data_IF_231508648688
#
_entry.id   IF_231508648688
#
_cell.length_a   1.000
_cell.length_b   1.000
_cell.length_c   1.000
_cell.angle_alpha   90.00
_cell.angle_beta   90.00
_cell.angle_gamma   90.00
#
_symmetry.space_group_name_H-M   'P 1'
#
loop_
_entity.id
_entity.type
_entity.pdbx_description
1 polymer ?
#
# COMPACT_ATOMS: atom_id res chain seq x y z
N UNK A 1 9.00 5.85 -6.05
CA UNK A 1 8.13 5.46 -5.02
C UNK A 1 6.89 5.52 -5.38
N UNK A 2 5.67 4.92 -4.78
CA UNK A 2 4.12 4.94 -5.04
C UNK A 2 3.65 5.99 -3.76
N UNK A 3 4.55 5.61 -2.56
CA UNK A 3 3.81 6.62 -1.56
C UNK A 3 4.69 7.29 -1.04
N UNK A 4 4.88 8.77 -0.76
CA UNK A 4 5.19 9.57 0.16
C UNK A 4 5.32 10.06 1.29
N UNK A 5 5.64 10.40 2.07
CA UNK A 5 5.61 10.76 3.25
C UNK A 5 5.82 12.16 3.55
N UNK A 6 4.53 12.85 3.96
CA UNK A 6 4.86 14.19 4.02
C UNK A 6 4.53 14.86 5.15
N UNK A 7 6.04 15.46 6.36
CA UNK A 7 5.79 15.83 7.34
C UNK A 7 5.84 17.19 7.71
N UNK A 8 6.09 18.06 6.34
CA UNK A 8 5.74 19.23 6.65
C UNK A 8 5.02 20.32 5.49
N UNK A 9 4.49 21.66 5.52
CA UNK A 9 4.11 22.33 4.58
C UNK A 9 4.85 22.70 3.99
N UNK A 10 4.59 23.14 2.39
CA UNK A 10 5.07 23.59 1.59
C UNK A 10 5.14 22.49 -0.04
N UNK A 11 5.88 23.42 -0.86
CA UNK A 11 4.93 23.10 -2.21
C UNK A 11 6.44 21.62 -2.15
N UNK A 12 5.84 21.00 -3.21
CA UNK A 12 6.64 19.83 -3.83
C UNK A 12 6.42 19.54 -4.67
N UNK A 13 7.43 18.15 -5.40
CA UNK A 13 7.25 18.15 -6.85
C UNK A 13 7.59 16.45 -6.71
N UNK A 14 6.99 15.29 -7.53
CA UNK A 14 7.28 14.31 -7.70
C UNK A 14 7.32 14.05 -9.05
N UNK A 15 8.75 13.61 -9.70
CA UNK A 15 8.69 13.79 -10.85
C UNK A 15 8.00 12.10 -11.92
N UNK A 16 7.76 12.43 -13.03
CA UNK A 16 6.57 11.98 -14.02
C UNK A 16 7.29 10.52 -14.42
N UNK A 17 7.84 9.21 -13.39
CA UNK A 17 8.14 8.27 -12.88
C UNK A 17 7.39 7.24 -13.08
N UNK A 18 7.67 5.77 -13.00
CA UNK A 18 6.92 4.62 -13.04
C UNK A 18 7.10 4.47 -11.80
N UNK A 19 6.52 4.29 -10.27
CA UNK A 19 6.45 3.38 -8.90
C UNK A 19 8.38 3.81 -8.86
N UNK A 20 9.49 2.84 -8.63
CA UNK A 20 10.35 2.74 -8.05
C UNK A 20 11.86 2.11 -9.92
N UNK A 21 10.90 2.74 -10.83
CA UNK A 21 11.34 2.41 -11.93
C UNK A 21 12.98 3.52 -12.30
N UNK A 22 13.64 4.62 -11.13
CA UNK A 22 14.28 5.35 -10.81
C UNK A 22 14.84 5.35 -9.72
N UNK A 23 16.12 4.89 -8.97
CA UNK A 23 16.38 4.40 -8.08
C UNK A 23 17.95 5.21 -8.21
N UNK A 24 18.29 6.45 -6.71
CA UNK A 24 19.90 6.72 -6.94
C UNK A 24 20.12 7.55 -7.91
N UNK A 25 18.77 8.20 -8.82
CA UNK A 25 18.80 8.94 -10.22
C UNK A 25 19.26 8.12 -11.53
N UNK A 26 19.13 6.86 -11.38
CA UNK A 26 19.64 6.46 -12.33
C UNK A 26 18.72 4.99 -12.84
N UNK A 27 18.26 4.70 -13.97
CA UNK A 27 16.93 3.59 -14.24
C UNK A 27 17.44 2.28 -13.95
N UNK A 28 16.31 2.33 -13.10
CA UNK A 28 16.09 0.95 -11.87
C UNK A 28 15.32 -0.55 -12.81
N UNK A 29 16.19 -0.57 -14.20
CA UNK A 29 15.13 -1.92 -14.83
C UNK A 29 14.66 -3.04 -13.57
N UNK A 30 15.58 -3.44 -12.80
CA UNK A 30 15.02 -4.38 -12.27
C UNK A 30 13.49 -4.19 -11.70
N UNK A 31 12.89 -3.41 -11.08
CA UNK A 31 11.35 -2.88 -10.82
C UNK A 31 10.84 -3.01 -11.96
N UNK A 32 11.43 -3.23 -13.37
CA UNK A 32 10.06 -3.31 -14.26
C UNK A 32 10.46 -4.12 -15.34
N UNK A 33 11.36 -5.30 -15.11
CA UNK A 33 11.85 -6.16 -16.03
C UNK A 33 12.03 -7.56 -15.02
N UNK A 34 11.54 -8.82 -15.03
CA UNK A 34 11.61 -9.62 -14.10
C UNK A 34 12.84 -10.65 -15.48
N UNK A 35 13.33 -11.36 -14.12
CA UNK A 35 14.08 -12.22 -15.09
C UNK A 35 13.90 -13.67 -14.28
N UNK A 36 13.06 -13.30 -13.50
CA UNK A 36 12.73 -15.42 -12.74
C UNK A 36 12.38 -15.79 -13.74
N UNK A 37 12.25 -17.45 -13.27
CA UNK A 37 11.90 -18.60 -14.41
C UNK A 37 10.62 -18.77 -13.86
N UNK A 38 9.36 -19.41 -14.06
CA UNK A 38 7.91 -18.90 -14.01
C UNK A 38 7.77 -20.26 -14.60
N UNK A 39 8.32 -20.65 -16.00
CA UNK A 39 7.50 -21.87 -16.77
C UNK A 39 7.33 -23.26 -16.26
N UNK A 40 6.02 -23.58 -15.82
CA UNK A 40 6.03 -24.91 -15.07
C UNK A 40 6.45 -24.98 -14.11
N UNK A 41 5.82 -23.82 -13.32
CA UNK A 41 5.49 -24.03 -11.80
C UNK A 41 5.20 -25.14 -11.04
N UNK A 42 5.50 -25.75 -9.97
CA UNK A 42 5.06 -26.81 -9.98
C UNK A 42 3.82 -26.70 -8.17
N UNK A 43 3.07 -27.10 -8.31
CA UNK A 43 2.07 -27.26 -6.83
C UNK A 43 2.70 -28.46 -6.07
N UNK A 44 3.47 -27.90 -5.26
CA UNK A 44 4.07 -29.52 -4.88
C UNK A 44 3.55 -30.10 -3.54
N UNK A 45 2.20 -29.84 -3.16
CA UNK A 45 1.17 -30.18 -2.56
C UNK A 45 0.60 -31.17 -3.38
N UNK A 46 0.00 -30.52 -4.67
CA UNK A 46 -1.01 -31.22 -5.34
C UNK A 46 -0.06 -32.10 -6.28
N UNK A 47 0.87 -31.54 -6.54
CA UNK A 47 1.57 -32.21 -7.95
C UNK A 47 0.89 -31.36 -9.31
N UNK A 48 -0.07 -30.27 -9.35
CA UNK A 48 -0.13 -30.03 -10.23
C UNK A 48 0.87 -28.82 -10.89
N UNK A 49 1.18 -28.94 -11.80
CA UNK A 49 2.33 -28.04 -13.19
C UNK A 49 1.37 -27.29 -13.89
N UNK A 50 1.61 -26.29 -13.77
CA UNK A 50 1.11 -24.71 -14.38
C UNK A 50 2.13 -24.57 -15.86
N UNK A 51 1.11 -24.55 -16.85
CA UNK A 51 1.68 -24.56 -18.17
C UNK A 51 2.12 -22.91 -18.73
N UNK A 52 1.23 -22.18 -17.99
CA UNK A 52 1.07 -20.69 -17.82
C UNK A 52 1.89 -19.97 -17.16
N UNK A 53 2.60 -19.18 -17.97
CA UNK A 53 3.65 -17.99 -17.39
C UNK A 53 3.38 -17.06 -16.58
N UNK A 54 3.44 -17.71 -14.86
CA UNK A 54 2.46 -16.67 -14.16
C UNK A 54 3.55 -15.52 -13.47
N UNK A 55 4.96 -15.07 -14.29
CA UNK A 55 5.67 -14.32 -13.94
C UNK A 55 5.38 -13.18 -15.16
N UNK A 56 4.82 -12.24 -14.51
CA UNK A 56 5.52 -10.75 -15.77
C UNK A 56 6.88 -10.15 -15.86
N UNK A 57 7.30 -10.89 -16.89
CA UNK A 57 8.91 -10.66 -17.45
C UNK A 57 9.32 -9.21 -17.88
N UNK A 58 8.01 -8.25 -18.34
CA UNK A 58 7.95 -6.88 -18.45
C UNK A 58 7.14 -6.39 -18.36
N UNK A 59 7.20 -5.30 -17.04
CA UNK A 59 6.05 -4.53 -16.37
C UNK A 59 5.39 -3.70 -17.57
N UNK A 60 4.02 -3.54 -17.27
CA UNK A 60 2.80 -2.71 -18.32
C UNK A 60 2.76 -1.75 -17.55
N UNK A 61 2.37 -0.46 -18.55
CA UNK A 61 1.35 0.98 -18.36
C UNK A 61 0.21 0.94 -18.33
N UNK A 62 -0.75 1.52 -18.31
CA UNK A 62 -1.93 2.06 -18.08
C UNK A 62 -2.76 1.40 -19.48
N UNK A 63 -2.03 1.41 -20.56
CA UNK A 63 -2.49 0.52 -22.19
C UNK A 63 -2.11 -0.79 -22.00
N UNK A 64 -1.71 -1.57 -20.70
CA UNK A 64 -0.79 -2.90 -21.05
C UNK A 64 -0.15 -3.25 -21.96
N UNK A 65 0.88 -1.80 -22.39
CA UNK A 65 2.02 -1.84 -23.30
C UNK A 65 3.00 -1.86 -22.26
N UNK A 66 4.45 -3.04 -22.28
CA UNK A 66 5.78 -2.63 -22.04
C UNK A 66 6.04 -1.54 -21.83
N UNK A 67 6.89 -1.48 -20.38
CA UNK A 67 7.29 -0.20 -20.38
C UNK A 67 8.94 -0.35 -20.60
N UNK A 68 9.05 0.41 -21.85
CA UNK A 68 10.41 0.83 -21.86
C UNK A 68 11.30 1.92 -22.00
N UNK A 69 10.64 3.26 -21.21
CA UNK A 69 11.12 3.97 -20.39
C UNK A 69 11.14 4.15 -19.13
N UNK A 70 11.47 4.82 -18.34
CA UNK A 70 11.25 4.58 -16.96
C UNK A 70 10.12 6.53 -16.52
N UNK A 71 10.04 6.96 -17.63
CA UNK A 71 9.62 8.00 -17.44
C UNK A 71 8.57 7.93 -18.22
N UNK A 72 6.69 8.34 -17.47
CA UNK A 72 5.78 8.29 -17.90
C UNK A 72 5.72 8.96 -19.15
N UNK A 73 6.09 10.29 -19.52
CA UNK A 73 5.75 10.82 -20.35
C UNK A 73 6.14 10.27 -22.05
N UNK A 74 7.54 10.15 -21.28
CA UNK A 74 8.59 9.46 -22.74
C UNK A 74 7.60 8.26 -23.21
N UNK A 75 7.73 7.28 -22.09
CA UNK A 75 6.73 6.16 -22.64
C UNK A 75 5.39 6.35 -23.29
N UNK A 76 5.01 7.17 -23.33
CA UNK A 76 3.78 7.98 -23.53
C UNK A 76 3.77 8.91 -24.65
N UNK A 77 4.71 9.46 -25.40
CA UNK A 77 5.07 10.17 -26.28
C UNK A 77 3.57 10.92 -27.01
N UNK A 78 3.16 10.04 -27.36
CA UNK A 78 1.71 10.19 -28.63
C UNK A 78 0.88 10.84 -27.55
N UNK A 79 0.28 10.54 -25.93
CA UNK A 79 -0.34 11.12 -25.58
C UNK A 79 0.01 11.82 -23.87
N UNK A 80 0.87 12.01 -23.89
CA UNK A 80 1.39 12.63 -22.93
C UNK A 80 0.70 13.32 -21.23
N UNK A 81 1.10 12.49 -19.82
CA UNK A 81 0.55 13.27 -19.13
C UNK A 81 0.46 14.94 -18.83
N UNK A 82 -0.84 15.57 -18.85
CA UNK A 82 -0.75 16.78 -19.30
C UNK A 82 -1.89 17.62 -18.32
N UNK A 83 -2.05 16.77 -16.84
CA UNK A 83 -3.32 17.39 -16.45
C UNK A 83 -3.13 16.42 -15.02
N UNK A 84 -3.34 17.06 -13.92
CA UNK A 84 -2.80 16.61 -12.45
C UNK A 84 -4.43 16.52 -11.39
N UNK A 85 -4.81 15.82 -10.59
CA UNK A 85 -5.77 16.23 -10.08
C UNK A 85 -6.03 15.04 -8.97
N UNK A 86 -6.81 15.50 -8.32
CA UNK A 86 -6.91 14.32 -6.87
C UNK A 86 -8.36 13.01 -6.87
N UNK A 87 -7.33 12.28 -6.32
CA UNK A 87 -8.85 10.97 -6.76
C UNK A 87 -9.03 10.77 -5.82
N UNK A 88 -8.68 10.75 -4.61
CA UNK A 88 -9.68 11.04 -3.42
C UNK A 88 -8.25 11.35 -1.67
N UNK A 89 -9.17 12.35 -0.99
CA UNK A 89 -8.50 12.31 0.37
C UNK A 89 -9.64 12.36 1.38
N UNK A 90 -8.59 11.94 2.70
CA UNK A 90 -9.51 11.68 3.92
C UNK A 90 -9.06 13.42 4.68
N UNK A 91 -8.26 13.81 3.89
CA UNK A 91 -8.68 15.01 4.50
C UNK A 91 -9.10 16.10 3.85
N UNK A 92 -9.81 16.97 4.06
CA UNK A 92 -10.55 18.09 3.08
C UNK A 92 -9.79 19.47 2.71
N UNK A 93 -8.70 19.60 1.73
CA UNK A 93 -7.82 20.67 1.16
C UNK A 93 -6.79 20.36 1.71
N UNK A 94 -5.92 19.23 1.92
CA UNK A 94 -4.94 19.17 2.56
C UNK A 94 -2.95 19.44 1.61
N UNK A 95 -3.86 19.19 0.55
CA UNK A 95 -3.44 19.86 -1.06
C UNK A 95 -4.09 20.90 -1.93
N UNK A 96 -3.19 21.57 -2.90
CA UNK A 96 -3.70 22.40 -3.23
C UNK A 96 -2.65 22.61 -4.69
N UNK A 97 -3.47 23.47 -5.55
CA UNK A 97 -1.74 23.55 -6.98
C UNK A 97 -1.41 22.31 -7.37
N UNK A 98 -2.56 21.77 -7.84
CA UNK A 98 -1.72 20.33 -8.71
C UNK A 98 -1.35 20.74 -10.36
N UNK A 99 -0.56 20.55 -10.85
CA UNK A 99 -0.48 21.10 -11.80
C UNK A 99 0.88 20.23 -12.43
N UNK A 100 1.28 19.79 -13.57
CA UNK A 100 2.01 19.45 -14.36
C UNK A 100 3.02 20.43 -14.62
N UNK A 101 3.97 20.70 -14.30
CA UNK A 101 5.73 21.47 -15.11
C UNK A 101 6.70 20.82 -15.66
N UNK A 102 7.35 21.36 -16.48
CA UNK A 102 8.39 21.09 -17.04
C UNK A 102 9.74 21.41 -16.07
N UNK A 103 10.90 20.87 -15.64
CA UNK A 103 12.25 21.41 -14.93
C UNK A 103 12.72 21.01 -15.84
N UNK A 104 14.03 21.40 -16.66
CA UNK A 104 14.98 21.27 -17.69
C UNK A 104 14.04 20.26 -18.33
N UNK A 105 14.47 19.08 -18.67
CA UNK A 105 14.35 17.73 -19.19
C UNK A 105 12.98 16.79 -18.93
N UNK A 106 12.82 17.41 -17.53
CA UNK A 106 12.02 16.34 -16.91
C UNK A 106 10.09 16.74 -16.30
N UNK A 107 9.48 16.26 -16.62
CA UNK A 107 7.99 16.53 -16.48
C UNK A 107 8.19 16.17 -15.00
N UNK A 108 6.93 17.34 -13.98
CA UNK A 108 6.71 16.83 -12.58
C UNK A 108 5.40 17.17 -12.18
N UNK A 109 5.00 16.39 -10.78
CA UNK A 109 3.41 16.83 -10.64
C UNK A 109 4.41 17.74 -9.41
N UNK A 110 3.42 19.11 -9.48
CA UNK A 110 3.97 19.96 -8.74
C UNK A 110 2.40 20.06 -7.55
N UNK A 111 2.35 20.10 -6.42
CA UNK A 111 1.03 20.48 -5.65
C UNK A 111 1.77 20.98 -4.17
N UNK A 112 1.00 21.87 -3.67
CA UNK A 112 1.04 22.67 -2.20
C UNK A 112 0.40 21.87 -1.44
N UNK A 113 1.17 21.72 -0.09
CA UNK A 113 0.68 21.15 0.97
C UNK A 113 0.28 22.37 1.86
N UNK A 114 -1.28 22.54 2.51
CA UNK A 114 -1.95 23.58 3.59
C UNK A 114 -1.00 23.46 5.11
N UNK A 115 -0.66 24.70 5.27
CA UNK A 115 -0.21 24.03 6.69
C UNK A 115 -1.35 23.90 7.33
N UNK A 116 -2.15 24.77 7.41
CA UNK A 116 -3.42 24.81 8.12
C UNK A 116 -4.45 23.32 7.91
N UNK A 117 -3.68 22.40 6.98
CA UNK A 117 -4.46 21.23 6.89
C UNK A 117 -3.57 19.80 6.90
N UNK A 118 -2.13 20.33 7.77
CA UNK A 118 -1.05 19.49 7.79
C UNK A 118 -1.43 18.95 8.92
N UNK A 119 -2.32 18.22 8.69
CA UNK A 119 -2.51 16.89 9.62
C UNK A 119 -2.62 15.49 9.49
N UNK A 120 -2.66 14.59 10.10
CA UNK A 120 -2.34 12.97 9.94
C UNK A 120 -3.56 12.57 8.89
N UNK A 121 -3.41 12.07 7.60
CA UNK A 121 -4.07 11.35 6.88
C UNK A 121 -3.21 11.30 5.28
N UNK A 122 -4.42 10.89 4.06
CA UNK A 122 -4.14 10.23 3.13
C UNK A 122 -4.45 10.42 2.00
N UNK A 123 -3.98 11.12 0.60
CA UNK A 123 -4.39 11.85 -0.33
C UNK A 123 -4.27 10.79 -1.54
N UNK A 124 -4.43 10.54 -2.42
CA UNK A 124 -3.84 10.17 -3.81
C UNK A 124 -4.32 11.07 -4.76
N UNK A 125 -3.20 11.28 -5.47
CA UNK A 125 -2.71 11.95 -6.33
C UNK A 125 -2.98 11.51 -7.83
N UNK A 126 -3.41 12.39 -9.13
CA UNK A 126 -3.07 11.30 -10.60
C UNK A 126 -2.65 12.16 -11.32
N UNK A 127 -1.76 11.97 -12.29
CA UNK A 127 -2.05 12.40 -13.53
C UNK A 127 -2.42 11.42 -15.05
N UNK A 128 -2.89 12.26 -15.77
CA UNK A 128 -3.87 12.12 -16.90
C UNK A 128 -3.68 12.91 -17.72
N UNK A 129 -4.12 12.03 -19.18
CA UNK A 129 -4.07 12.86 -20.31
C UNK A 129 -5.61 13.95 -20.50
N UNK A 130 -5.61 14.85 -20.94
CA UNK A 130 -6.80 15.51 -20.67
C UNK A 130 -7.30 15.62 -21.74
N UNK A 131 -7.19 15.04 -22.62
CA UNK A 131 -7.80 14.80 -24.20
C UNK A 131 -8.34 13.64 -24.22
N UNK A 132 -8.00 12.19 -23.58
CA UNK A 132 -8.44 10.90 -23.77
C UNK A 132 -9.10 10.73 -22.38
N UNK A 133 -8.78 11.69 -21.18
CA UNK A 133 -9.16 11.20 -20.03
C UNK A 133 -8.28 10.20 -18.98
N UNK A 134 -7.74 9.48 -19.82
CA UNK A 134 -7.10 8.54 -19.39
C UNK A 134 -5.80 8.50 -17.98
N UNK A 135 -6.21 8.31 -17.01
CA UNK A 135 -5.12 8.22 -16.08
C UNK A 135 -4.04 7.35 -16.49
N UNK A 136 -2.81 7.99 -16.54
CA UNK A 136 -1.32 7.42 -16.35
C UNK A 136 -0.63 6.80 -16.00
N UNK A 137 -0.86 7.22 -14.29
CA UNK A 137 -0.25 6.75 -13.00
C UNK A 137 -0.83 7.59 -11.66
N UNK A 138 -0.59 7.71 -10.73
CA UNK A 138 -1.45 8.03 -9.50
C UNK A 138 0.17 7.65 -8.17
N UNK A 139 -0.28 8.46 -7.33
CA UNK A 139 0.52 8.29 -5.86
C UNK A 139 -0.18 8.39 -4.65
N UNK A 140 0.19 8.07 -3.49
CA UNK A 140 -0.13 8.14 -2.40
C UNK A 140 0.60 9.15 -1.87
N UNK A 141 0.06 9.99 -1.00
CA UNK A 141 0.57 11.00 -0.30
C UNK A 141 0.01 10.75 1.07
N UNK A 142 0.96 9.95 2.67
CA UNK A 142 0.70 9.57 3.51
C UNK A 142 1.28 11.12 4.54
N UNK A 143 0.34 12.02 5.01
CA UNK A 143 0.63 12.88 5.51
C UNK A 143 0.98 12.69 7.28
N UNK A 144 2.05 12.70 7.92
CA UNK A 144 2.36 11.98 8.55
C UNK A 144 4.16 12.38 9.23
N UNK A 145 3.48 12.51 10.83
CA UNK A 145 5.19 12.60 11.16
C UNK A 145 6.55 11.89 10.34
N UNK A 146 7.80 12.42 10.10
CA UNK A 146 9.02 11.58 9.33
C UNK A 146 9.45 10.60 9.72
N UNK A 147 8.90 10.19 11.52
CA UNK A 147 9.40 9.19 12.05
C UNK A 147 8.71 7.81 11.67
N UNK A 148 7.53 7.61 11.26
CA UNK A 148 6.81 6.84 11.07
C UNK A 148 8.24 5.60 9.85
N UNK A 149 8.82 6.54 9.45
CA UNK A 149 9.97 5.80 8.62
C UNK A 149 11.11 5.37 9.11
N UNK A 150 11.19 5.62 10.74
CA UNK A 150 12.11 4.79 11.52
C UNK A 150 11.58 3.46 11.80
N UNK A 151 12.66 2.83 11.61
CA UNK A 151 12.74 1.41 11.76
C UNK A 151 12.78 0.43 12.93
N UNK A 152 12.00 0.04 13.41
CA UNK A 152 12.02 -1.54 14.34
C UNK A 152 12.21 -2.65 13.72
N UNK A 153 13.41 -3.03 14.06
CA UNK A 153 13.89 -4.56 13.84
C UNK A 153 13.57 -5.97 14.92
N UNK A 154 12.83 -6.49 13.74
CA UNK A 154 12.29 -7.65 14.25
C UNK A 154 13.37 -8.76 13.64
N UNK A 155 13.90 -9.95 14.46
CA UNK A 155 14.21 -11.50 13.60
C UNK A 155 12.92 -12.33 13.51
N UNK A 156 12.76 -12.95 12.34
CA UNK A 156 11.96 -13.74 12.05
C UNK A 156 12.39 -14.43 10.85
N UNK A 157 12.31 -15.81 11.13
CA UNK A 157 12.64 -16.95 10.68
C UNK A 157 14.29 -17.06 10.15
N UNK A 158 15.22 -16.69 10.94
CA UNK A 158 16.55 -16.41 11.01
C UNK A 158 16.64 -15.68 10.22
N UNK A 159 16.03 -14.67 9.69
CA UNK A 159 16.43 -13.05 9.00
C UNK A 159 15.55 -11.95 9.56
N UNK A 160 16.61 -10.87 9.49
CA UNK A 160 16.46 -9.30 10.31
C UNK A 160 15.38 -8.66 9.57
N UNK A 161 14.06 -8.35 9.69
CA UNK A 161 13.32 -7.26 9.04
C UNK A 161 13.53 -5.99 9.90
N UNK A 162 13.64 -5.24 9.23
CA UNK A 162 13.31 -3.72 9.96
C UNK A 162 12.09 -3.14 9.21
N UNK A 163 11.08 -3.31 10.36
CA UNK A 163 9.53 -2.65 10.01
C UNK A 163 9.90 -1.33 10.01
N UNK A 164 8.91 -0.61 9.18
CA UNK A 164 8.54 0.94 9.25
C UNK A 164 7.85 1.40 10.72
N UNK A 165 7.90 2.13 11.59
CA UNK A 165 7.48 1.98 12.85
C UNK A 165 6.13 2.61 12.57
N UNK A 166 5.32 2.62 11.63
CA UNK A 166 3.79 2.42 11.20
C UNK A 166 3.51 1.55 9.91
N UNK A 167 2.29 1.33 9.69
CA UNK A 167 1.85 0.95 9.13
C UNK A 167 1.22 1.62 7.75
N UNK A 168 1.65 1.37 6.36
CA UNK A 168 1.34 2.18 5.56
C UNK A 168 -0.14 3.33 5.69
N UNK A 169 -0.20 4.31 5.93
CA UNK A 169 -1.10 5.11 5.47
C UNK A 169 -1.80 5.37 7.10
N UNK A 170 -1.06 4.74 8.23
CA UNK A 170 -1.94 5.00 8.95
C UNK A 170 -2.53 6.52 9.66
N UNK A 171 -3.40 5.81 10.42
CA UNK A 171 -4.03 7.65 10.63
C UNK A 171 -4.85 7.15 11.83
N UNK A 172 -4.25 8.86 12.91
CA UNK A 172 -5.08 7.94 13.85
C UNK A 172 -6.83 8.85 14.31
N UNK A 173 -7.61 7.99 14.53
CA UNK A 173 -8.74 8.95 14.34
C UNK A 173 -9.07 9.21 15.89
N UNK A 174 -8.55 9.24 17.04
CA UNK A 174 -8.87 9.82 18.58
C UNK A 174 -7.19 10.17 18.86
N UNK A 175 -7.20 11.28 19.87
CA UNK A 175 -5.84 11.54 20.54
C UNK A 175 -5.66 10.86 21.07
N UNK A 176 -4.17 10.11 20.92
CA UNK A 176 -3.45 9.65 21.79
C UNK A 176 -3.03 9.88 22.97
N UNK A 177 -3.55 9.84 24.29
CA UNK A 177 -3.17 10.22 25.43
C UNK A 177 -1.98 9.27 25.51
N UNK A 178 -1.07 10.28 26.28
CA UNK A 178 -0.02 9.71 26.99
C UNK A 178 -0.34 8.61 28.13
N UNK A 179 0.21 7.54 28.53
CA UNK A 179 0.16 7.05 29.79
C UNK A 179 0.51 7.71 31.45
N UNK A 180 1.18 8.66 31.04
CA UNK A 180 2.44 9.40 31.79
C UNK A 180 1.86 10.67 31.35
N UNK A 181 1.49 11.40 32.66
CA UNK A 181 1.42 12.63 32.50
C UNK A 181 2.76 13.49 32.08
N UNK A 182 2.72 14.90 31.65
CA UNK A 182 3.50 15.64 30.92
C UNK A 182 3.03 16.74 31.42
N UNK A 183 4.41 17.72 32.14
CA UNK A 183 4.45 18.95 32.18
C UNK A 183 5.28 19.31 31.40
N UNK A 184 4.48 20.88 30.87
CA UNK A 184 5.92 21.44 29.96
C UNK A 184 5.47 22.94 30.26
N UNK A 185 6.67 24.04 30.40
CA UNK A 185 6.91 25.18 31.18
C UNK A 185 7.09 26.10 29.44
N UNK A 186 5.65 26.65 29.58
CA UNK A 186 6.44 27.92 28.28
C UNK A 186 6.74 29.03 28.65
N UNK A 187 7.63 29.49 28.36
CA UNK A 187 8.77 30.95 28.92
C UNK A 187 8.03 32.13 27.32
N UNK A 188 7.30 32.80 28.14
CA UNK A 188 6.91 34.33 27.25
C UNK A 188 8.00 34.97 27.59
N UNK A 189 8.75 35.72 26.77
CA UNK A 189 9.21 36.95 26.27
C UNK A 189 8.52 38.08 26.09
N UNK A 190 8.62 39.27 26.56
CA UNK A 190 8.51 40.24 26.12
C UNK A 190 9.64 41.08 25.32
N UNK A 191 9.38 41.22 24.23
CA UNK A 191 10.34 41.83 23.42
C UNK A 191 10.95 42.86 23.84
N UNK A 192 9.62 44.20 24.11
CA UNK A 192 10.57 45.36 24.99
C UNK A 192 11.32 45.62 26.06
N UNK A 193 10.42 44.87 27.30
CA UNK A 193 10.93 44.93 28.52
C UNK A 193 11.39 44.28 29.21
N UNK A 194 11.99 42.64 28.23
CA UNK A 194 12.47 41.89 28.69
C UNK A 194 12.20 41.06 29.66
N UNK A 195 11.04 41.10 29.99
CA UNK A 195 10.08 40.28 31.56
C UNK A 195 9.43 38.75 30.76
N UNK A 196 9.98 38.16 31.48
CA UNK A 196 9.42 36.69 31.34
C UNK A 196 8.50 36.23 31.72
N UNK A 197 7.58 35.62 31.61
CA UNK A 197 6.44 35.15 32.11
C UNK A 197 6.33 33.28 31.87
N UNK A 198 6.13 32.51 33.12
CA UNK A 198 6.15 30.90 33.02
C UNK A 198 4.79 30.62 33.01
N UNK A 199 4.69 29.90 31.94
CA UNK A 199 2.86 28.88 31.73
C UNK A 199 3.51 27.68 32.23
N UNK A 200 2.85 27.20 33.16
CA UNK A 200 3.04 25.90 33.21
C UNK A 200 1.72 25.12 32.56
N UNK A 201 2.21 24.07 31.72
CA UNK A 201 1.11 23.36 31.10
C UNK A 201 1.20 22.00 31.15
N UNK A 202 0.15 21.50 32.18
CA UNK A 202 -0.28 19.95 33.02
C UNK A 202 -1.22 19.30 31.96
N UNK A 203 -0.51 18.21 31.20
CA UNK A 203 -1.48 17.39 30.75
C UNK A 203 -1.44 16.11 31.18
N UNK A 204 -2.66 15.89 31.87
CA UNK A 204 -3.14 14.79 32.57
C UNK A 204 -2.66 13.64 31.91
N UNK A 205 -2.13 12.05 32.54
CA UNK A 205 -1.80 10.86 31.89
C UNK A 205 -3.07 10.51 31.49
N UNK A 206 -3.48 9.68 31.04
CA UNK A 206 -4.63 8.32 30.35
C UNK A 206 -4.17 7.32 29.52
N UNK A 207 -4.81 6.25 29.69
CA UNK A 207 -4.63 5.25 28.99
C UNK A 207 -5.00 5.68 27.53
N UNK A 208 -3.66 5.33 26.96
CA UNK A 208 -3.85 5.36 24.96
C UNK A 208 -4.17 4.68 24.51
N UNK A 209 -5.92 5.22 23.84
CA UNK A 209 -5.98 4.11 22.65
C UNK A 209 -6.15 4.40 21.80
N UNK A 210 -5.38 3.62 21.28
CA UNK A 210 -4.65 3.67 19.61
C UNK A 210 -5.96 3.23 18.44
N UNK A 211 -6.61 3.93 18.16
CA UNK A 211 -7.98 3.98 17.32
C UNK A 211 -7.77 4.65 16.10
N UNK A 212 -7.72 4.26 14.91
CA UNK A 212 -7.79 4.81 13.93
C UNK A 212 -7.54 3.47 12.42
N UNK A 213 -6.87 4.12 11.53
CA UNK A 213 -7.32 3.12 10.26
C UNK A 213 -5.87 3.12 9.15
N UNK A 214 -5.88 2.17 8.40
CA UNK A 214 -4.59 2.54 7.46
C UNK A 214 -5.02 2.36 5.88
N UNK A 215 -4.57 2.72 5.39
CA UNK A 215 -4.77 2.28 3.88
C UNK A 215 -4.67 1.40 3.21
N UNK A 216 -5.91 0.65 2.46
CA UNK A 216 -6.05 -0.71 1.80
C UNK A 216 -5.14 -1.02 0.38
N UNK A 217 -4.76 -2.01 0.22
CA UNK A 217 -4.29 -2.76 -1.16
C UNK A 217 -4.29 -3.74 -1.59
N UNK A 218 -5.38 -4.04 -2.84
CA UNK A 218 -5.31 -5.15 -3.71
C UNK A 218 -4.42 -5.75 -3.99
N UNK A 219 -4.06 -6.90 -3.54
CA UNK A 219 -2.74 -7.70 -4.04
C UNK A 219 -2.21 -7.06 -5.19
N UNK A 220 -0.96 -6.91 -5.52
CA UNK A 220 -0.11 -6.81 -6.89
C UNK A 220 -0.55 -5.13 -6.97
N UNK A 221 -1.42 -4.12 -6.65
CA UNK A 221 -1.96 -2.83 -6.94
C UNK A 221 -0.83 -1.63 -5.74
N UNK A 222 -0.46 -0.75 -6.98
CA UNK A 222 0.13 0.58 -5.95
C UNK A 222 -0.48 1.41 -5.43
N UNK A 223 -2.51 0.97 -5.65
CA UNK A 223 -2.82 2.13 -5.41
C UNK A 223 -3.83 1.52 -4.19
N UNK A 224 -3.85 2.80 -3.50
CA UNK A 224 -4.54 3.42 -1.65
C UNK A 224 -5.78 3.25 -1.81
N UNK A 225 -6.79 2.48 -1.08
CA UNK A 225 -7.97 2.47 -0.51
C UNK A 225 -7.90 2.73 0.94
N UNK A 226 -9.28 3.97 1.01
CA UNK A 226 -9.19 4.08 2.44
C UNK A 226 -9.60 2.87 3.45
N UNK A 227 -9.22 2.75 4.38
CA UNK A 227 -9.56 1.84 5.69
C UNK A 227 -11.21 2.28 6.32
N UNK A 228 -11.50 3.37 5.63
CA UNK A 228 -12.89 3.90 6.64
C UNK A 228 -14.28 4.11 5.18
N UNK A 229 -15.01 4.51 6.14
CA UNK A 229 -16.20 4.81 5.38
C UNK A 229 -16.47 5.97 5.02
N UNK A 230 -17.34 5.86 3.68
CA UNK A 230 -17.46 7.81 3.43
C UNK A 230 -16.82 8.58 2.89
N UNK A 231 -15.57 8.53 2.46
CA UNK A 231 -14.54 9.31 2.33
C UNK A 231 -14.86 9.30 0.37
N UNK A 232 -14.78 11.19 0.59
CA UNK A 232 -15.78 12.00 -0.92
C UNK A 232 -14.30 11.44 -1.99
N UNK A 233 -14.91 11.14 -3.60
CA UNK A 233 -14.00 10.81 -4.38
C UNK A 233 -13.95 9.47 -4.65
N UNK A 234 -14.46 8.61 -3.63
CA UNK A 234 -14.52 7.06 -3.81
C UNK A 234 -15.65 6.35 -4.45
N UNK A 235 -15.49 6.05 -5.30
CA UNK A 235 -16.35 4.72 -5.69
C UNK A 235 -16.33 3.54 -5.51
N UNK A 236 -17.05 2.44 -4.44
CA UNK A 236 -16.92 1.46 -4.14
C UNK A 236 -18.07 1.19 -4.63
N UNK A 237 -17.50 0.29 -6.18
CA UNK A 237 -18.82 0.16 -6.81
C UNK A 237 -19.71 -1.26 -6.47
N UNK A 238 -20.51 -0.80 -6.21
CA UNK A 238 -21.53 -1.49 -6.39
C UNK A 238 -22.37 -1.81 -8.24
N UNK A 239 -21.61 -0.44 -8.52
CA UNK A 239 -21.76 -0.26 -9.96
C UNK A 239 -20.75 -1.33 -11.37
N UNK A 240 -20.63 -2.10 -10.98
CA UNK A 240 -20.89 -3.47 -11.69
C UNK A 240 -21.38 -4.01 -12.01
N UNK A 241 -21.62 -3.63 -13.04
CA UNK A 241 -23.30 -4.56 -13.25
C UNK A 241 -22.12 -6.11 -13.69
N UNK A 242 -23.28 -6.61 -13.00
CA UNK A 242 -22.71 -8.22 -12.40
C UNK A 242 -22.92 -9.05 -14.14
N UNK A 243 -21.49 -9.24 -14.35
CA UNK A 243 -21.51 -10.24 -15.88
C UNK A 243 -21.70 -11.49 -15.45
N UNK A 244 -22.65 -11.88 -16.16
CA UNK A 244 -22.60 -13.70 -15.65
C UNK A 244 -21.64 -13.98 -16.67
N UNK A 245 -21.01 -14.73 -15.90
CA UNK A 245 -19.95 -15.99 -16.67
C UNK A 245 -20.56 -16.33 -17.60
N UNK A 246 -21.78 -16.64 -17.83
CA UNK A 246 -22.18 -17.74 -19.19
C UNK A 246 -22.49 -16.67 -20.26
N UNK A 247 -22.45 -15.49 -19.90
CA UNK A 247 -23.36 -14.02 -21.17
C UNK A 247 -21.71 -14.47 -22.24
N UNK A 248 -21.72 -15.18 -23.25
CA UNK A 248 -21.17 -14.80 -24.33
C UNK A 248 -21.28 -14.21 -25.20
N UNK A 249 -22.27 -12.91 -24.90
CA UNK A 249 -22.43 -12.09 -25.60
C UNK A 249 -21.10 -11.36 -26.32
N UNK A 250 -20.91 -10.34 -27.60
CA UNK A 250 -19.66 -9.64 -27.81
C UNK A 250 -19.52 -8.15 -26.88
N UNK A 251 -20.63 -7.62 -26.17
CA UNK A 251 -20.11 -6.95 -24.96
C UNK A 251 -19.42 -7.84 -23.42
N UNK A 252 -19.92 -8.60 -23.10
CA UNK A 252 -19.52 -9.63 -22.26
C UNK A 252 -17.67 -9.68 -22.64
N UNK A 253 -17.70 -10.03 -23.83
CA UNK A 253 -16.24 -10.54 -24.13
C UNK A 253 -15.71 -9.08 -24.13
N UNK A 254 -15.79 -8.17 -24.99
CA UNK A 254 -15.25 -6.80 -25.05
C UNK A 254 -15.01 -6.28 -23.29
N UNK A 255 -15.94 -6.27 -22.34
CA UNK A 255 -15.56 -5.96 -20.93
C UNK A 255 -14.66 -7.18 -20.31
N UNK A 256 -14.40 -8.28 -20.85
CA UNK A 256 -13.28 -9.40 -20.38
C UNK A 256 -11.56 -9.01 -20.80
N UNK A 257 -12.22 -8.15 -22.37
CA UNK A 257 -10.72 -7.70 -22.12
C UNK A 257 -10.01 -6.69 -21.49
N UNK A 258 -11.03 -6.11 -20.62
CA UNK A 258 -10.66 -5.09 -19.56
C UNK A 258 -10.00 -5.66 -18.35
N UNK A 259 -9.57 -6.71 -18.03
CA UNK A 259 -8.97 -6.98 -17.09
C UNK A 259 -7.23 -7.20 -16.68
N UNK A 260 -7.36 -5.85 -17.31
CA UNK A 260 -5.64 -5.99 -17.48
C UNK A 260 -5.17 -4.79 -16.38
N UNK A 261 -3.40 -4.79 -15.73
CA UNK A 261 -2.90 -4.03 -14.76
C UNK A 261 -3.19 -2.55 -15.62
N UNK A 262 -3.43 -2.54 -16.52
CA UNK A 262 -3.54 -1.30 -17.39
C UNK A 262 -5.06 -0.88 -16.95
N UNK A 263 -5.91 -1.41 -16.71
CA UNK A 263 -7.38 -1.27 -16.22
C UNK A 263 -6.79 -0.66 -14.47
N UNK A 264 -6.46 -1.74 -13.60
CA UNK A 264 -6.46 -0.93 -12.52
C UNK A 264 -5.48 0.37 -12.24
N UNK A 265 -3.92 0.74 -13.39
CA UNK A 265 -3.56 1.73 -13.29
C UNK A 265 -4.25 3.17 -13.79
N UNK A 266 -5.22 2.61 -14.95
CA UNK A 266 -6.50 3.70 -15.18
C UNK A 266 -7.40 4.20 -13.83
N UNK A 267 -7.79 3.43 -13.07
CA UNK A 267 -8.68 3.42 -12.08
C UNK A 267 -8.29 3.24 -11.09
N UNK A 268 -7.12 4.48 -10.00
CA UNK A 268 -6.72 4.51 -9.68
C UNK A 268 -7.88 4.50 -7.47
N UNK A 269 -9.04 5.09 -8.02
CA UNK A 269 -9.84 5.04 -6.82
C UNK A 269 -11.00 3.60 -7.16
N UNK A 270 -10.78 3.03 -8.01
CA UNK A 270 -12.01 1.80 -8.53
C UNK A 270 -11.35 0.59 -7.57
N UNK A 271 -11.78 -0.08 -6.80
CA UNK A 271 -11.34 -1.53 -6.15
C UNK A 271 -11.79 -2.16 -7.41
N UNK A 272 -10.95 -3.15 -7.59
CA UNK A 272 -11.52 -4.80 -8.56
C UNK A 272 -11.92 -5.69 -8.09
N UNK A 273 -13.16 -5.95 -7.73
CA UNK A 273 -13.83 -6.61 -6.85
C UNK A 273 -13.83 -8.20 -7.65
N UNK A 274 -13.89 -8.99 -6.87
CA UNK A 274 -14.61 -10.10 -7.14
C UNK A 274 -15.97 -10.61 -7.64
N UNK A 275 -16.79 -10.76 -9.49
CA UNK A 275 -18.07 -10.58 -9.34
C UNK A 275 -18.43 -11.68 -9.54
N UNK A 276 -18.89 -12.88 -9.16
CA UNK A 276 -20.05 -13.91 -9.57
C UNK A 276 -19.13 -15.01 -9.42
N UNK A 277 -19.08 -16.33 -9.84
CA UNK A 277 -18.43 -17.58 -10.12
C UNK A 277 -16.58 -16.97 -11.49
N UNK A 278 -16.74 -15.61 -11.84
CA UNK A 278 -16.21 -15.57 -12.86
C UNK A 278 -14.98 -14.78 -13.48
N UNK A 279 -14.07 -14.84 -14.11
CA UNK A 279 -13.10 -14.33 -14.80
C UNK A 279 -13.05 -12.62 -14.47
N UNK A 280 -13.62 -12.18 -14.21
CA UNK A 280 -13.69 -10.54 -14.32
C UNK A 280 -13.10 -9.60 -13.17
N UNK A 281 -13.08 -10.67 -12.22
CA UNK A 281 -12.24 -10.20 -10.77
C UNK A 281 -10.69 -10.15 -10.75
N UNK A 282 -9.95 -9.13 -10.18
CA UNK A 282 -9.20 -8.86 -10.14
C UNK A 282 -7.85 -10.54 -9.54
N UNK A 283 -8.66 -10.91 -8.92
CA UNK A 283 -8.26 -12.74 -8.70
C UNK A 283 -7.87 -12.98 -9.49
N UNK A 284 -8.13 -12.76 -11.02
CA UNK A 284 -8.04 -13.68 -12.06
C UNK A 284 -6.69 -12.74 -12.70
N UNK A 285 -5.90 -12.17 -12.02
CA UNK A 285 -4.88 -11.48 -12.16
C UNK A 285 -4.09 -12.72 -12.47
N UNK A 286 -3.89 -13.58 -11.37
CA UNK A 286 -2.90 -14.58 -11.22
C UNK A 286 -1.17 -14.50 -10.95
N UNK A 287 -1.02 -13.54 -11.83
CA UNK A 287 0.24 -12.81 -12.04
C UNK A 287 1.44 -12.89 -10.65
N UNK A 288 2.37 -13.77 -9.90
CA UNK A 288 2.40 -13.84 -8.73
C UNK A 288 3.94 -12.69 -8.27
N UNK A 289 4.27 -12.22 -9.33
CA UNK A 289 5.38 -10.89 -9.12
C UNK A 289 5.22 -9.67 -9.02
N UNK A 290 3.99 -9.10 -8.94
CA UNK A 290 3.31 -8.08 -9.11
C UNK A 290 4.02 -7.03 -8.10
N UNK A 291 4.37 -7.35 -6.70
CA UNK A 291 5.06 -6.69 -5.49
C UNK A 291 6.29 -7.11 -5.99
N UNK A 292 7.24 -7.94 -6.02
CA UNK A 292 8.28 -8.22 -6.08
C UNK A 292 8.59 -9.09 -7.63
N UNK A 293 9.76 -8.73 -8.31
CA UNK A 293 9.80 -8.99 -9.70
C UNK A 293 10.68 -10.22 -9.45
N UNK A 294 11.58 -10.55 -8.83
CA UNK A 294 12.07 -12.04 -8.75
C UNK A 294 11.12 -12.85 -7.92
N UNK A 295 9.77 -12.75 -7.67
CA UNK A 295 9.17 -13.66 -6.97
C UNK A 295 8.60 -15.36 -8.37
N UNK A 296 9.20 -16.29 -7.95
CA UNK A 296 8.83 -17.03 -8.44
C UNK A 296 8.28 -18.77 -7.72
N UNK A 297 7.64 -18.39 -6.88
CA UNK A 297 7.06 -19.25 -6.00
C UNK A 297 5.93 -19.19 -5.51
N UNK A 298 4.81 -20.22 -5.28
CA UNK A 298 3.62 -20.09 -4.82
C UNK A 298 3.57 -20.72 -3.51
N UNK A 299 4.45 -21.36 -3.13
CA UNK A 299 4.37 -21.87 -1.51
C UNK A 299 4.65 -21.26 -0.39
N UNK A 300 4.49 -20.08 -1.12
CA UNK A 300 5.02 -18.78 0.61
C UNK A 300 6.97 -19.43 0.75
N UNK A 301 7.29 -19.83 0.06
CA UNK A 301 9.02 -19.82 0.61
C UNK A 301 9.93 -18.85 -0.12
N UNK A 302 9.14 -18.25 -1.18
CA UNK A 302 9.74 -17.16 -1.88
C UNK A 302 10.34 -16.00 -0.50
N UNK A 303 11.45 -15.53 -0.80
CA UNK A 303 12.38 -14.86 0.17
C UNK A 303 12.96 -13.42 -0.57
N UNK A 304 13.00 -12.40 0.27
CA UNK A 304 13.94 -11.55 -0.19
C UNK A 304 13.20 -10.56 -1.66
N UNK A 305 12.55 -9.79 -1.48
CA UNK A 305 11.68 -9.14 -2.67
C UNK A 305 12.79 -8.03 -3.15
N UNK A 306 12.62 -8.38 -5.12
CA UNK A 306 12.98 -7.08 -5.89
C UNK A 306 11.92 -6.10 -6.07
N UNK A 307 11.42 -5.13 -5.18
CA UNK A 307 10.61 -4.25 -5.43
C UNK A 307 10.21 -3.71 -6.46
N UNK A 308 9.09 -3.99 -7.04
CA UNK A 308 8.44 -3.43 -8.38
C UNK A 308 8.03 -1.83 -8.45
N UNK A 309 7.54 -1.40 -9.65
CA UNK A 309 6.92 -0.25 -10.10
C UNK A 309 5.13 -0.37 -9.64
N UNK A 310 5.12 -1.39 -9.04
CA UNK A 310 3.53 -1.62 -8.90
C UNK A 310 3.17 -1.66 -7.06
N UNK A 311 4.91 -2.07 -6.51
CA UNK A 311 5.06 -1.69 -4.63
C UNK A 311 4.30 -0.72 -4.36
N UNK A 312 3.73 -0.67 -3.50
CA UNK A 312 3.10 1.06 -2.61
C UNK A 312 4.28 1.57 -1.70
N UNK A 313 5.09 0.67 -1.22
CA UNK A 313 5.50 1.07 -0.41
C UNK A 313 6.40 2.52 -0.51
N UNK A 314 6.88 3.56 0.64
CA UNK A 314 7.52 5.01 0.54
C UNK A 314 8.77 4.00 -0.44
N UNK A 315 9.85 5.17 -0.30
CA UNK A 315 11.44 4.88 -0.71
C UNK A 315 12.19 4.66 0.13
N UNK A 316 13.05 3.58 -0.18
CA UNK A 316 13.51 2.67 0.86
C UNK A 316 13.02 1.78 1.67
N UNK A 317 11.53 1.63 1.11
CA UNK A 317 10.61 0.43 2.27
C UNK A 317 10.31 -0.81 0.80
N UNK A 318 9.94 -1.74 1.25
CA UNK A 318 9.34 -2.61 0.26
C UNK A 318 8.18 -3.52 0.56
N UNK A 319 7.18 -4.39 -0.01
CA UNK A 319 5.81 -5.11 0.95
C UNK A 319 7.19 -6.57 1.69
N UNK A 320 7.53 -6.96 2.84
CA UNK A 320 7.99 -8.03 3.26
C UNK A 320 7.34 -9.59 2.61
N UNK A 321 8.38 -10.28 2.51
CA UNK A 321 7.91 -11.53 2.16
C UNK A 321 7.35 -12.34 2.96
N UNK A 322 6.30 -13.71 3.58
CA UNK A 322 5.71 -14.40 4.52
C UNK A 322 6.62 -14.66 5.37
N UNK A 323 7.70 -14.94 5.76
CA UNK A 323 8.69 -14.78 6.74
C UNK A 323 9.16 -13.60 7.45
N UNK A 324 8.67 -12.64 6.89
CA UNK A 324 8.66 -11.69 7.82
C UNK A 324 7.59 -11.52 9.36
N UNK A 325 6.70 -12.66 9.15
CA UNK A 325 5.95 -12.08 10.90
C UNK A 325 5.65 -13.71 10.95
N UNK A 326 6.92 -14.75 10.31
CA UNK A 326 6.41 -16.21 10.80
C UNK A 326 6.88 -16.28 12.69
N UNK A 327 7.67 -15.57 13.17
CA UNK A 327 8.20 -15.80 14.37
C UNK A 327 7.40 -14.71 15.36
N UNK A 328 6.31 -13.80 14.42
CA UNK A 328 5.41 -12.50 15.39
C UNK A 328 4.81 -13.61 16.72
N UNK A 329 5.15 -13.65 18.10
CA UNK A 329 4.00 -14.66 18.98
C UNK A 329 3.12 -13.39 19.77
N UNK A 330 1.90 -13.85 19.55
CA UNK A 330 0.99 -13.04 20.56
C UNK A 330 0.95 -13.04 22.30
N UNK A 331 1.95 -13.75 22.79
CA UNK A 331 2.27 -13.78 24.07
C UNK A 331 3.10 -12.80 23.98
N UNK A 332 3.01 -12.29 25.23
CA UNK A 332 3.22 -11.06 25.96
C UNK A 332 3.20 -10.00 25.05
N UNK A 333 2.31 -9.95 24.13
CA UNK A 333 1.55 -8.93 23.21
C UNK A 333 0.63 -8.08 23.96
N UNK A 334 0.48 -6.83 23.18
CA UNK A 334 -0.83 -6.17 24.01
C UNK A 334 -1.92 -5.83 23.06
N UNK A 335 -2.98 -6.05 23.17
CA UNK A 335 -4.39 -5.65 22.79
C UNK A 335 -4.62 -4.53 22.88
N UNK A 336 -4.20 -3.59 22.17
CA UNK A 336 -5.35 -2.13 22.02
C UNK A 336 -6.07 -1.98 20.54
N UNK A 337 -7.06 -2.25 20.24
CA UNK A 337 -7.66 -2.31 18.69
C UNK A 337 -6.41 -2.50 17.33
N UNK A 338 -5.69 -3.82 18.00
CA UNK A 338 -4.58 -4.20 17.67
C UNK A 338 -3.11 -4.99 18.15
N UNK A 339 -2.48 -5.11 17.95
CA UNK A 339 -1.29 -5.26 18.76
C UNK A 339 -0.19 -4.88 18.83
N UNK A 340 0.38 -4.30 20.27
CA UNK A 340 2.12 -3.90 20.04
C UNK A 340 2.73 -5.82 20.53
N UNK A 341 3.66 -5.58 19.28
CA UNK A 341 4.76 -6.56 19.50
C UNK A 341 5.70 -5.92 20.02
N UNK A 342 6.79 -6.71 20.50
CA UNK A 342 7.70 -5.88 21.28
C UNK A 342 9.31 -6.67 20.66
N UNK A 343 10.26 -6.29 20.18
CA UNK A 343 11.38 -6.48 19.61
C UNK A 343 12.22 -7.57 20.92
N UNK A 344 13.12 -7.83 20.64
CA UNK A 344 14.05 -8.51 21.40
C UNK A 344 15.32 -7.31 22.36
N UNK A 345 15.20 -6.04 21.83
CA UNK A 345 15.54 -5.12 22.80
C UNK A 345 14.69 -3.86 22.89
N UNK A 346 13.21 -4.59 23.57
CA UNK A 346 12.42 -4.10 23.95
C UNK A 346 11.76 -2.87 22.70
N UNK A 347 11.85 -2.51 21.70
CA UNK A 347 11.41 -1.72 21.25
C UNK A 347 10.15 -1.77 20.49
N UNK A 348 8.84 -1.20 20.50
CA UNK A 348 7.72 -1.87 20.52
C UNK A 348 7.01 -1.17 18.84
N UNK A 349 6.46 -1.91 18.23
CA UNK A 349 5.56 -1.70 16.79
C UNK A 349 4.41 -2.53 17.06
N UNK A 350 3.87 -1.08 17.01
CA UNK A 350 1.90 -1.66 16.61
C UNK A 350 1.69 -2.52 15.35
N UNK A 351 0.64 -2.93 15.24
CA UNK A 351 0.07 -3.86 14.01
C UNK A 351 -1.44 -3.35 14.29
N UNK A 352 -2.16 -2.61 13.67
CA UNK A 352 -3.49 -2.27 14.15
C UNK A 352 -4.32 -3.16 13.54
N UNK A 353 -5.65 -3.52 14.12
CA UNK A 353 -6.58 -4.47 13.48
C UNK A 353 -7.65 -3.40 12.84
N UNK A 354 -7.43 -3.16 11.56
CA UNK A 354 -8.09 -2.43 10.99
C UNK A 354 -9.15 -2.91 9.82
N UNK A 355 -8.96 -4.55 9.78
CA UNK A 355 -9.72 -4.96 9.01
C UNK A 355 -9.69 -5.39 7.93
N UNK A 356 -10.39 -5.28 6.55
CA UNK A 356 -10.44 -5.84 5.24
C UNK A 356 -11.74 -4.74 4.79
N UNK A 357 -11.26 -4.32 3.40
CA UNK A 357 -12.46 -4.28 2.00
C UNK A 357 -12.07 -6.16 1.41
N UNK A 358 -13.50 -6.37 1.65
CA UNK A 358 -13.77 -8.12 0.81
C UNK A 358 -14.26 -7.96 -0.66
N UNK A 359 -13.78 -8.73 -1.41
CA UNK A 359 -13.71 -9.10 -2.89
C UNK A 359 -14.62 -8.16 -2.89
N UNK A 360 -16.15 -7.68 -2.91
CA UNK A 360 -16.98 -6.98 -2.77
C UNK A 360 -16.94 -5.61 -2.78
N UNK A 361 -15.97 -5.07 -2.05
CA UNK A 361 -15.58 -3.84 -1.48
C UNK A 361 -15.91 -3.18 -0.24
N UNK A 362 -17.09 -3.96 0.48
CA UNK A 362 -17.53 -3.86 1.71
C UNK A 362 -16.21 -3.72 2.48
N UNK A 363 -16.38 -2.83 3.40
CA UNK A 363 -15.03 -2.73 4.95
C UNK A 363 -16.04 -4.02 5.84
N UNK A 364 -15.17 -4.59 6.42
CA UNK A 364 -15.34 -5.87 7.13
C UNK A 364 -14.30 -5.79 8.56
N UNK A 365 -14.21 -6.66 9.38
CA UNK A 365 -13.53 -6.81 10.17
C UNK A 365 -12.28 -5.36 10.74
N UNK A 366 -13.08 -4.45 10.80
CA UNK A 366 -12.55 -3.05 11.44
C UNK A 366 -12.50 -2.84 13.21
N UNK A 367 -11.41 -2.63 13.54
CA UNK A 367 -10.75 -2.96 14.96
C UNK A 367 -10.97 -4.73 15.67
N UNK A 368 -10.89 -5.28 14.82
CA UNK A 368 -11.06 -6.97 15.36
C UNK A 368 -10.06 -7.69 14.77
N UNK A 369 -9.81 -7.86 13.53
CA UNK A 369 -8.78 -8.36 13.27
C UNK A 369 -7.66 -7.53 12.09
N UNK A 370 -6.34 -7.70 12.53
CA UNK A 370 -5.17 -7.60 11.74
C UNK A 370 -5.20 -8.64 10.47
N UNK A 371 -5.01 -7.60 9.15
CA UNK A 371 -4.96 -8.06 8.02
C UNK A 371 -3.76 -7.62 7.17
N UNK A 372 -2.40 -7.86 6.63
CA UNK A 372 -1.17 -7.99 6.70
C UNK A 372 -0.63 -8.25 4.95
N UNK A 373 -0.56 -7.87 3.88
CA UNK A 373 0.06 -8.20 2.66
C UNK A 373 1.53 -9.11 2.84
N UNK A 374 1.73 -9.74 2.22
CA UNK A 374 3.12 -10.19 1.72
C UNK A 374 3.41 -10.47 0.44
N UNK A 375 4.56 -9.91 0.19
CA UNK A 375 4.88 -9.98 -1.24
C UNK A 375 4.69 -11.43 -1.45
N UNK A 376 4.31 -12.78 -1.03
CA UNK A 376 4.39 -13.79 -1.51
C UNK A 376 3.21 -13.99 -2.12
N UNK A 377 2.97 -15.07 -3.15
CA UNK A 377 1.96 -15.49 -3.46
C UNK A 377 1.35 -16.85 -3.20
N UNK A 378 -0.12 -17.37 -3.19
CA UNK A 378 -0.23 -18.62 -2.47
C UNK A 378 -1.11 -19.30 -3.46
N UNK A 379 -1.48 -20.48 -2.95
CA UNK A 379 -2.54 -21.54 -3.99
C UNK A 379 -3.85 -21.78 -2.82
N UNK A 380 -4.15 -21.50 -2.92
CA UNK A 380 -6.03 -22.13 -2.55
C UNK A 380 -6.09 -23.23 -3.11
N UNK A 381 -6.44 -24.52 -1.54
CA UNK A 381 -6.85 -25.46 -1.81
C UNK A 381 -6.43 -26.45 -2.96
N UNK A 382 -7.07 -26.59 -4.02
CA UNK A 382 -6.63 -27.70 -5.31
C UNK A 382 -6.11 -27.24 -5.89
N UNK A 383 -4.85 -26.21 -5.85
CA UNK A 383 -4.40 -25.68 -6.48
C UNK A 383 -4.50 -23.99 -6.95
N UNK A 384 -5.77 -23.37 -6.85
CA UNK A 384 -6.36 -22.44 -7.26
C UNK A 384 -5.20 -20.91 -7.21
N UNK A 385 -5.35 -20.72 -7.79
CA UNK A 385 -4.44 -19.10 -8.64
C UNK A 385 -5.00 -17.77 -7.83
N UNK A 386 -4.54 -16.33 -7.80
CA UNK A 386 -4.99 -15.25 -7.19
C UNK A 386 -5.48 -15.11 -6.01
N UNK A 387 -4.07 -16.09 -4.96
CA UNK A 387 -4.37 -15.75 -3.93
C UNK A 387 -2.89 -15.15 -3.41
N UNK A 388 -2.99 -14.12 -2.16
CA UNK A 388 -1.55 -13.83 -1.51
C UNK A 388 -1.51 -14.52 -0.23
N UNK A 389 -0.43 -14.84 0.39
CA UNK A 389 0.25 -14.66 1.57
C UNK A 389 -0.44 -13.64 2.43
N UNK A 390 -0.68 -13.76 3.31
CA UNK A 390 -0.74 -12.87 4.84
C UNK A 390 -0.69 -13.13 5.93
N UNK A 391 0.12 -12.34 7.06
CA UNK A 391 -0.33 -12.57 8.71
C UNK A 391 -1.67 -12.12 8.96
N UNK A 392 -2.06 -12.53 9.69
CA UNK A 392 -3.56 -12.42 10.11
C UNK A 392 -3.29 -13.13 11.95
N UNK A 393 -4.01 -11.76 12.73
CA UNK A 393 -4.41 -11.96 13.68
C UNK A 393 -5.50 -11.19 14.31
N UNK A 394 -6.66 -11.36 15.48
CA UNK A 394 -7.84 -10.86 15.72
C UNK A 394 -7.89 -11.05 17.44
N UNK A 395 -8.83 -10.07 18.21
CA UNK A 395 -8.77 -9.94 19.52
C UNK A 395 -9.20 -11.66 20.22
N UNK A 396 -8.65 -11.66 21.09
CA UNK A 396 -8.87 -13.05 21.80
C UNK A 396 -8.97 -14.47 20.84
N UNK A 397 -7.52 -14.24 20.36
CA UNK A 397 -7.09 -15.53 19.94
C UNK A 397 -6.08 -16.44 20.83
N UNK A 398 -7.13 -16.76 21.99
CA UNK A 398 -6.31 -17.47 22.85
C UNK A 398 -5.72 -18.61 22.57
N UNK A 399 -6.38 -19.68 21.65
CA UNK A 399 -5.60 -20.64 21.30
C UNK A 399 -4.95 -20.67 19.99
N UNK A 400 -4.13 -19.43 19.63
CA UNK A 400 -3.32 -19.64 18.86
C UNK A 400 -2.28 -18.12 18.84
N UNK A 401 -1.22 -18.88 19.70
CA UNK A 401 0.14 -18.47 20.47
C UNK A 401 0.65 -17.22 19.28
N UNK A 402 0.46 -17.40 17.98
CA UNK A 402 1.50 -16.69 17.36
C UNK A 402 0.63 -15.72 16.17
N UNK A 403 1.00 -15.00 15.51
CA UNK A 403 0.27 -14.56 14.21
C UNK A 403 0.07 -15.75 12.93
N UNK A 404 -0.97 -15.94 12.68
CA UNK A 404 -1.05 -16.88 11.26
C UNK A 404 -0.48 -16.45 10.15
N UNK A 405 0.35 -17.50 9.72
CA UNK A 405 1.09 -16.19 8.68
C UNK A 405 0.94 -17.54 7.10
N UNK A 406 0.17 -18.99 7.32
CA UNK A 406 0.23 -19.73 6.67
C UNK A 406 -1.71 -19.85 5.63
N UNK A 407 -1.88 -18.60 6.25
CA UNK A 407 -3.29 -17.60 5.64
C UNK A 407 -3.01 -17.07 4.52
N UNK A 408 -3.82 -17.08 3.89
CA UNK A 408 -3.95 -16.57 2.51
C UNK A 408 -5.47 -16.23 2.07
N UNK A 409 -5.24 -15.05 1.09
CA UNK A 409 -6.71 -14.27 0.95
C UNK A 409 -6.54 -13.86 -0.76
N UNK A 410 -7.85 -14.17 -1.35
CA UNK A 410 -8.14 -13.26 -2.60
C UNK A 410 -7.45 -12.76 -3.23
N UNK A 411 -6.20 -12.13 -4.52
CA UNK A 411 -5.90 -10.58 -4.53
C UNK A 411 -7.13 -9.93 -4.82
N UNK A 412 -8.18 -9.81 -4.60
CA UNK A 412 -9.64 -9.15 -4.87
C UNK A 412 -9.69 -8.22 -3.76
N UNK A 413 -9.57 -9.07 -2.36
CA UNK A 413 -9.48 -8.35 -0.76
C UNK A 413 -8.34 -7.23 -1.19
N UNK A 414 -8.72 -6.02 -0.51
CA UNK A 414 -8.22 -5.07 0.13
C UNK A 414 -7.59 -5.12 1.39
N UNK A 415 -6.33 -4.97 1.53
CA UNK A 415 -5.88 -5.26 3.50
C UNK A 415 -4.54 -3.98 3.54
N UNK A 416 -4.68 -4.09 4.34
CA UNK A 416 -3.11 -3.63 4.79
C UNK A 416 -1.75 -3.84 4.28
N UNK A 417 -0.89 -2.98 3.97
CA UNK A 417 0.42 -3.00 4.38
C UNK A 417 1.24 -2.72 5.44
N UNK A 418 2.31 -3.44 5.29
CA UNK A 418 3.44 -2.67 6.89
C UNK A 418 4.43 -3.15 6.05
N UNK A 419 5.17 -1.74 5.41
CA UNK A 419 6.58 -2.20 4.56
C UNK A 419 7.97 -2.23 5.63
N UNK A 420 8.73 -3.48 5.12
CA UNK A 420 10.14 -3.03 5.65
C UNK A 420 11.22 -2.23 5.19
N UNK A 421 12.12 -1.94 5.36
CA UNK A 421 13.22 -1.64 4.80
C UNK A 421 13.27 -2.42 3.47
N UNK A 422 13.98 -1.72 2.01
CA UNK A 422 14.43 -2.57 1.26
C UNK A 422 15.99 -3.12 1.61
N UNK A 423 16.30 -4.42 1.31
CA UNK A 423 17.77 -4.49 1.43
C UNK A 423 18.57 -2.86 0.85
N UNK A 424 19.77 -3.31 1.53
CA UNK A 424 20.64 -2.17 1.18
C UNK A 424 21.34 -3.20 0.06
N UNK A 425 21.70 -2.69 -1.12
CA UNK A 425 22.67 -2.93 -2.05
C UNK A 425 24.31 -2.99 -1.94
#
# INVERSE_FOLDING_TARGET
ANSYVISASGTYRIPLVYGNAIKDGRDNKSAYVSTADSKYLTDKKTGVVYDEDLVLHKFVDHKDKEITSPYINVQNGSAPANEAYQVWSDVNGAISDLKIEKVGSTDFLTFKVNKDKLVNGNTVIAVRNSSTQETLWSWHLWTAPKTVLNTVRFESAGTMYDFAGESLGWKYTKWMAKKDARKVVAVVKQEVSGKEYEINIEQAGDDAVREGYNTLYQWGRKDAFPGIKGVSGMKFDYDYQIIDDNDNSAAAKEKMKERTIGRGIKNPGIMLPKVGGGKLSWQWMQLINLWSANNNKLDGTYRGGVKTIYDPSPVGFQIPDAYAYKDFKLTGAVWDKGYTFFSSDNKEIFFPAVGARTEGGVLRYDQTNGLYWTGSAALEGEGKLGFGYRARFYENNLNVPHVITDAFTSYAYAISVYPVASPKN
#
